data_IF_255244014653
#
_entry.id   IF_255244014653
#
_cell.length_a   1.000
_cell.length_b   1.000
_cell.length_c   1.000
_cell.angle_alpha   90.00
_cell.angle_beta   90.00
_cell.angle_gamma   90.00
#
_symmetry.space_group_name_H-M   'P 1'
#
loop_
_entity.id
_entity.type
_entity.pdbx_description
1 polymer ?
#
# COMPACT_ATOMS: atom_id res chain seq x y z
N UNK A 1 27.37 -7.51 -33.29
CA UNK A 1 28.32 -8.18 -33.21
C UNK A 1 29.00 -8.05 -35.16
N UNK A 2 30.05 -8.45 -35.07
CA UNK A 2 30.75 -8.73 -36.28
C UNK A 2 31.24 -10.46 -36.72
N UNK A 3 30.68 -10.40 -37.79
CA UNK A 3 29.93 -11.88 -38.46
C UNK A 3 31.21 -12.02 -39.71
N UNK A 4 31.51 -13.51 -39.90
CA UNK A 4 31.99 -13.21 -41.04
C UNK A 4 31.42 -13.25 -42.37
N UNK A 5 31.96 -13.23 -43.26
CA UNK A 5 31.17 -12.96 -44.63
C UNK A 5 29.67 -14.47 -44.88
N UNK A 6 30.05 -15.88 -44.34
CA UNK A 6 28.90 -16.76 -44.23
C UNK A 6 27.83 -17.06 -43.06
N UNK A 7 28.16 -15.62 -42.70
CA UNK A 7 26.92 -15.42 -41.66
C UNK A 7 27.78 -15.96 -40.11
N UNK A 8 28.93 -16.87 -40.19
CA UNK A 8 29.07 -17.62 -38.79
C UNK A 8 29.71 -16.38 -37.96
N UNK A 9 29.65 -16.78 -36.48
CA UNK A 9 30.41 -15.94 -35.80
C UNK A 9 31.73 -15.85 -35.95
N UNK A 10 32.69 -14.46 -35.64
CA UNK A 10 33.93 -14.58 -35.90
C UNK A 10 34.94 -14.91 -35.07
N UNK A 11 34.28 -15.42 -33.61
CA UNK A 11 35.05 -16.54 -32.72
C UNK A 11 33.92 -17.52 -31.83
N UNK A 12 34.56 -18.46 -31.87
CA UNK A 12 33.81 -19.41 -30.53
C UNK A 12 33.25 -19.06 -29.37
N UNK A 13 33.94 -18.03 -28.62
CA UNK A 13 32.60 -17.02 -27.38
C UNK A 13 32.10 -16.61 -28.11
N UNK A 14 31.68 -16.25 -29.30
CA UNK A 14 31.07 -15.35 -29.67
C UNK A 14 29.61 -16.63 -29.84
N UNK A 15 29.96 -17.69 -30.44
CA UNK A 15 29.15 -18.89 -30.28
C UNK A 15 28.51 -19.53 -29.47
N UNK A 16 29.38 -19.70 -28.29
CA UNK A 16 28.88 -20.05 -27.18
C UNK A 16 28.17 -19.29 -26.24
N UNK A 17 28.20 -17.85 -26.36
CA UNK A 17 26.91 -16.80 -25.97
C UNK A 17 26.00 -16.98 -26.50
N UNK A 18 25.61 -16.88 -28.24
CA UNK A 18 24.76 -17.23 -28.61
C UNK A 18 24.05 -18.41 -28.25
N UNK A 19 24.41 -19.69 -28.52
CA UNK A 19 23.90 -20.53 -27.78
C UNK A 19 23.09 -20.74 -25.97
N UNK A 20 23.83 -19.70 -25.48
CA UNK A 20 23.51 -20.02 -23.84
C UNK A 20 22.05 -18.84 -23.79
N UNK A 21 22.40 -17.81 -25.09
CA UNK A 21 21.08 -17.02 -24.94
C UNK A 21 19.74 -17.49 -25.30
N UNK A 22 20.00 -18.55 -26.06
CA UNK A 22 18.92 -19.53 -27.04
C UNK A 22 18.43 -20.24 -25.90
N UNK A 23 19.16 -21.13 -24.92
CA UNK A 23 18.82 -21.70 -24.09
C UNK A 23 18.09 -21.01 -22.65
N UNK A 24 18.33 -19.98 -22.14
CA UNK A 24 17.86 -19.32 -21.74
C UNK A 24 16.36 -18.36 -22.05
N UNK A 25 16.10 -18.30 -23.46
CA UNK A 25 15.09 -18.08 -23.95
C UNK A 25 14.24 -18.96 -23.80
N UNK A 26 14.45 -19.86 -23.83
CA UNK A 26 13.48 -21.43 -24.10
C UNK A 26 13.24 -21.73 -22.74
N UNK A 27 14.10 -21.39 -21.55
CA UNK A 27 13.89 -21.62 -19.73
C UNK A 27 12.87 -21.03 -19.66
N UNK A 28 12.74 -18.92 -20.04
CA UNK A 28 12.15 -18.23 -19.72
C UNK A 28 10.65 -18.32 -20.48
N UNK A 29 10.52 -18.61 -21.82
CA UNK A 29 9.51 -19.07 -22.03
C UNK A 29 8.48 -19.91 -21.45
N UNK A 30 9.25 -21.46 -21.10
CA UNK A 30 8.52 -21.80 -20.41
C UNK A 30 8.00 -21.97 -19.01
N UNK A 31 8.90 -21.28 -18.30
CA UNK A 31 8.57 -20.63 -17.25
C UNK A 31 7.42 -19.28 -17.72
N UNK A 32 7.24 -18.59 -18.19
CA UNK A 32 6.07 -17.44 -18.66
C UNK A 32 4.66 -18.51 -18.80
N UNK A 33 5.05 -19.51 -19.63
CA UNK A 33 4.31 -20.32 -19.76
C UNK A 33 3.31 -21.23 -18.49
N UNK A 34 4.71 -21.23 -17.77
CA UNK A 34 3.50 -21.59 -16.29
C UNK A 34 3.27 -20.42 -15.24
N UNK A 35 3.71 -19.35 -15.16
CA UNK A 35 3.35 -18.17 -14.61
C UNK A 35 3.09 -17.18 -15.43
N UNK A 36 1.75 -16.78 -15.94
CA UNK A 36 0.87 -16.11 -16.70
C UNK A 36 1.48 -14.59 -16.27
N UNK A 37 1.89 -14.32 -15.38
CA UNK A 37 2.43 -13.14 -14.87
C UNK A 37 3.29 -12.26 -15.15
N UNK A 38 4.17 -13.53 -15.02
CA UNK A 38 5.56 -13.19 -16.39
C UNK A 38 5.20 -12.27 -18.03
N UNK A 39 5.74 -11.16 -17.89
CA UNK A 39 5.03 -10.68 -19.58
C UNK A 39 6.58 -11.47 -20.25
N UNK A 40 5.82 -11.93 -21.23
CA UNK A 40 6.61 -12.34 -22.48
C UNK A 40 6.99 -11.35 -23.05
N UNK A 41 6.53 -10.10 -23.11
CA UNK A 41 7.59 -8.90 -24.25
C UNK A 41 8.43 -8.45 -23.59
N UNK A 42 8.92 -8.91 -22.42
CA UNK A 42 10.25 -8.51 -21.56
C UNK A 42 11.36 -9.26 -20.84
N UNK A 43 11.20 -10.89 -21.58
CA UNK A 43 12.03 -11.41 -21.37
C UNK A 43 13.70 -11.39 -21.97
N UNK A 44 13.39 -10.67 -23.27
CA UNK A 44 14.53 -10.67 -23.67
C UNK A 44 15.45 -9.39 -23.21
N UNK A 45 14.93 -8.49 -22.27
CA UNK A 45 15.63 -7.85 -21.44
C UNK A 45 15.80 -8.01 -20.18
N UNK A 46 14.88 -8.99 -19.89
CA UNK A 46 15.96 -9.60 -18.56
C UNK A 46 16.66 -10.64 -18.51
N UNK A 47 17.09 -11.58 -19.93
CA UNK A 47 17.94 -12.38 -20.63
C UNK A 47 19.40 -11.17 -20.76
N UNK A 48 19.17 -10.16 -21.32
CA UNK A 48 19.91 -9.27 -21.79
C UNK A 48 20.85 -8.60 -20.43
N UNK A 49 19.99 -8.62 -19.83
CA UNK A 49 20.52 -7.92 -18.01
C UNK A 49 21.46 -8.61 -17.50
N UNK A 50 20.87 -10.22 -17.34
CA UNK A 50 21.71 -11.21 -16.77
C UNK A 50 22.73 -11.24 -17.16
N UNK A 51 22.98 -11.55 -18.77
CA UNK A 51 24.01 -11.59 -19.53
C UNK A 51 24.95 -10.69 -19.20
N UNK A 52 24.76 -9.14 -19.66
CA UNK A 52 25.53 -7.97 -19.32
C UNK A 52 25.77 -7.87 -18.14
N UNK A 53 25.37 -8.06 -17.26
CA UNK A 53 25.54 -7.78 -15.85
C UNK A 53 26.97 -8.76 -15.60
N UNK A 54 26.84 -9.77 -16.17
CA UNK A 54 28.47 -10.80 -16.23
C UNK A 54 29.45 -10.01 -16.82
N UNK A 55 29.29 -9.34 -17.39
CA UNK A 55 30.31 -8.28 -18.79
C UNK A 55 30.81 -7.22 -18.04
N UNK A 56 32.27 -7.62 -16.71
CA UNK A 56 32.94 -6.74 -15.87
C UNK A 56 33.75 -6.60 -16.08
N UNK A 57 34.42 -6.18 -17.46
CA UNK A 57 35.68 -5.98 -17.60
C UNK A 57 36.10 -4.39 -18.42
N UNK A 58 36.53 -3.77 -17.72
CA UNK A 58 37.54 -2.30 -18.40
C UNK A 58 36.67 -1.37 -18.75
N UNK A 59 35.97 -0.46 -17.12
CA UNK A 59 35.15 0.46 -17.20
C UNK A 59 35.91 1.62 -17.75
N UNK A 60 35.80 2.10 -18.98
CA UNK A 60 36.27 3.19 -19.46
C UNK A 60 35.00 4.34 -18.68
N UNK A 61 35.43 5.07 -18.13
CA UNK A 61 34.23 6.25 -17.38
C UNK A 61 33.92 7.18 -18.37
N UNK A 62 33.44 7.23 -19.36
CA UNK A 62 32.96 8.42 -20.32
C UNK A 62 32.34 9.37 -19.44
N UNK A 63 32.81 10.51 -18.87
CA UNK A 63 31.97 11.26 -18.46
C UNK A 63 30.44 11.61 -18.75
N UNK A 64 29.85 11.11 -17.74
CA UNK A 64 28.14 11.37 -18.71
C UNK A 64 27.43 9.84 -18.00
N UNK A 65 27.59 9.26 -18.58
CA UNK A 65 26.79 8.05 -18.29
C UNK A 65 27.22 6.54 -18.29
N UNK A 66 27.34 5.95 -16.87
CA UNK A 66 27.90 4.85 -16.96
C UNK A 66 26.63 3.72 -17.20
N UNK A 67 27.26 2.03 -17.16
CA UNK A 67 25.86 0.96 -18.20
C UNK A 67 25.15 0.95 -17.17
N UNK A 68 24.00 1.83 -16.62
CA UNK A 68 22.44 1.33 -16.41
C UNK A 68 21.99 0.73 -17.72
N UNK A 69 21.72 -0.34 -17.83
CA UNK A 69 20.97 -0.84 -18.97
C UNK A 69 19.45 0.16 -18.75
N UNK A 70 19.41 1.09 -19.27
CA UNK A 70 18.48 2.18 -19.46
C UNK A 70 17.28 1.10 -20.93
N UNK A 71 16.84 0.41 -20.96
CA UNK A 71 15.79 -0.59 -21.23
C UNK A 71 16.52 -0.32 -22.87
N UNK A 72 16.88 -1.60 -23.48
CA UNK A 72 17.23 -1.57 -24.54
C UNK A 72 16.19 -1.00 -26.05
N UNK A 73 16.81 0.12 -26.41
CA UNK A 73 16.19 0.86 -27.58
C UNK A 73 16.11 0.44 -28.87
N UNK A 74 14.97 -0.96 -28.92
CA UNK A 74 14.49 -1.06 -30.08
C UNK A 74 14.45 -2.04 -30.23
N UNK A 75 13.24 -2.77 -30.17
CA UNK A 75 12.18 -3.43 -31.18
C UNK A 75 10.78 -3.83 -30.64
N UNK A 76 10.34 -3.48 -29.55
CA UNK A 76 8.55 -3.16 -29.52
C UNK A 76 8.56 -1.66 -29.13
N UNK A 77 8.89 -0.36 -30.08
CA UNK A 77 8.66 1.05 -29.99
C UNK A 77 7.31 1.25 -30.53
N UNK A 78 5.94 0.16 -30.57
CA UNK A 78 4.64 0.72 -30.67
C UNK A 78 3.86 0.37 -29.64
N UNK A 79 4.12 0.69 -28.36
CA UNK A 79 3.16 1.53 -27.10
C UNK A 79 4.47 2.00 -25.91
N UNK A 80 5.32 2.60 -26.10
CA UNK A 80 5.93 3.77 -25.59
C UNK A 80 6.29 4.72 -25.71
N UNK A 81 5.28 5.77 -26.28
CA UNK A 81 4.84 7.22 -25.91
C UNK A 81 4.07 7.31 -25.20
N UNK A 82 4.07 7.52 -23.36
CA UNK A 82 3.00 8.14 -23.37
C UNK A 82 2.64 9.29 -23.69
N UNK A 83 1.44 9.09 -24.51
CA UNK A 83 0.85 10.18 -25.15
C UNK A 83 0.79 11.29 -24.05
N UNK A 84 1.06 12.73 -24.34
CA UNK A 84 1.11 13.43 -23.69
C UNK A 84 0.15 13.76 -22.62
N UNK A 85 -0.78 13.31 -23.02
CA UNK A 85 -2.30 12.88 -21.92
C UNK A 85 -1.99 12.08 -20.38
N UNK A 86 -1.45 10.72 -20.96
CA UNK A 86 -1.58 9.75 -20.42
C UNK A 86 -0.68 9.96 -19.32
N UNK A 87 0.09 10.53 -19.03
CA UNK A 87 0.67 11.29 -17.67
C UNK A 87 -0.06 12.23 -17.02
N UNK A 88 -1.08 12.87 -17.55
CA UNK A 88 -1.99 13.68 -16.92
C UNK A 88 -2.91 12.78 -16.46
N UNK A 89 -3.60 12.17 -16.85
CA UNK A 89 -4.81 11.06 -16.72
C UNK A 89 -4.31 10.45 -15.44
N UNK A 90 -3.14 9.68 -15.69
CA UNK A 90 -2.29 8.85 -14.21
C UNK A 90 -2.25 9.72 -12.99
N UNK A 91 -1.83 10.89 -13.26
CA UNK A 91 -1.72 11.90 -11.77
C UNK A 91 -2.96 12.05 -11.59
N UNK A 92 -3.72 12.92 -12.64
CA UNK A 92 -5.01 13.03 -12.20
C UNK A 92 -5.98 11.84 -11.41
N UNK A 93 -6.10 10.56 -12.38
CA UNK A 93 -6.21 9.56 -11.67
C UNK A 93 -5.84 9.50 -9.55
N UNK A 94 -4.46 8.93 -9.61
CA UNK A 94 -3.79 9.34 -8.41
C UNK A 94 -4.11 10.58 -7.65
N UNK A 95 -4.42 11.87 -7.92
CA UNK A 95 -5.27 12.92 -7.02
C UNK A 95 -6.84 12.22 -6.68
N UNK A 96 -7.45 12.13 -7.73
CA UNK A 96 -8.46 11.26 -6.80
C UNK A 96 -8.44 9.97 -5.67
N UNK A 97 -7.66 9.30 -5.63
CA UNK A 97 -7.34 7.85 -4.96
C UNK A 97 -7.18 9.07 -3.80
N UNK A 98 -6.16 10.24 -4.08
CA UNK A 98 -5.31 10.49 -2.45
C UNK A 98 -7.14 11.12 -1.94
N UNK A 99 -7.47 12.08 -2.81
CA UNK A 99 -8.70 12.39 -1.97
C UNK A 99 -9.91 11.72 -1.87
N UNK A 100 -10.21 10.33 -1.62
CA UNK A 100 -11.10 9.75 -1.38
C UNK A 100 -10.58 8.89 0.05
N UNK A 101 -8.96 8.61 -0.48
CA UNK A 101 -8.54 7.85 0.90
C UNK A 101 -8.17 9.40 2.20
N UNK A 102 -8.32 10.68 1.95
CA UNK A 102 -8.61 11.75 2.99
C UNK A 102 -10.00 12.21 3.61
N UNK A 103 -10.86 11.79 2.43
CA UNK A 103 -12.33 11.58 2.42
C UNK A 103 -12.38 10.89 4.00
N UNK A 104 -11.69 9.28 3.44
CA UNK A 104 -12.38 8.06 4.20
C UNK A 104 -11.53 8.13 5.72
N UNK A 105 -10.46 8.78 5.77
CA UNK A 105 -9.85 9.36 6.88
C UNK A 105 -10.63 9.85 8.00
N UNK A 106 -10.50 11.46 7.30
CA UNK A 106 -11.34 12.28 8.09
C UNK A 106 -13.18 11.35 8.71
N UNK A 107 -13.43 11.04 7.56
CA UNK A 107 -14.62 10.60 7.99
C UNK A 107 -14.54 9.54 9.05
N UNK A 108 -13.58 8.61 9.26
CA UNK A 108 -13.25 7.57 10.14
C UNK A 108 -12.91 8.39 11.98
N UNK A 109 -12.46 9.49 11.92
CA UNK A 109 -11.74 10.24 12.73
C UNK A 109 -13.35 10.94 13.39
N UNK A 110 -14.27 11.33 12.53
CA UNK A 110 -15.24 12.03 12.82
C UNK A 110 -15.84 10.75 13.64
N UNK A 111 -16.40 9.72 13.07
CA UNK A 111 -17.18 8.54 14.09
C UNK A 111 -16.67 8.30 15.42
N UNK A 112 -14.78 8.37 15.18
CA UNK A 112 -14.61 8.24 16.24
C UNK A 112 -14.42 9.02 17.38
N UNK A 113 -14.36 10.58 17.36
CA UNK A 113 -14.90 11.42 18.04
C UNK A 113 -16.36 11.47 18.34
N UNK A 114 -17.20 10.99 17.29
CA UNK A 114 -18.82 11.15 18.08
C UNK A 114 -19.04 10.04 18.71
N UNK A 115 -18.16 8.83 19.24
CA UNK A 115 -18.29 7.83 20.11
C UNK A 115 -18.19 8.06 20.99
N UNK A 116 -16.70 8.81 21.44
CA UNK A 116 -16.22 9.27 22.84
C UNK A 116 -17.29 10.08 22.91
N UNK A 117 -17.67 11.26 22.46
CA UNK A 117 -18.92 12.29 22.99
C UNK A 117 -19.90 11.54 23.17
N UNK A 118 -20.77 10.52 22.93
CA UNK A 118 -21.49 9.74 23.06
C UNK A 118 -21.15 8.97 24.49
N UNK A 119 -20.07 8.79 24.38
CA UNK A 119 -19.75 7.80 25.70
C UNK A 119 -19.23 8.63 26.61
N UNK A 120 -19.27 10.01 26.60
CA UNK A 120 -18.93 10.97 27.70
C UNK A 120 -20.64 11.17 28.17
N UNK A 121 -21.32 11.56 27.27
CA UNK A 121 -23.21 11.37 27.14
C UNK A 121 -23.73 10.52 28.48
N UNK A 122 -23.02 9.32 27.85
CA UNK A 122 -23.81 8.28 28.47
C UNK A 122 -23.18 8.02 30.20
N UNK A 123 -21.80 8.06 30.23
CA UNK A 123 -21.31 8.00 31.67
C UNK A 123 -21.91 9.25 32.02
N UNK A 124 -21.91 10.82 32.20
CA UNK A 124 -23.26 11.59 32.46
C UNK A 124 -24.09 11.10 33.16
N UNK A 125 -24.99 10.64 32.41
CA UNK A 125 -26.50 10.27 32.61
C UNK A 125 -26.88 8.94 33.42
N UNK A 126 -25.66 8.48 33.42
CA UNK A 126 -25.86 7.25 34.31
C UNK A 126 -25.48 7.61 35.81
N UNK A 127 -24.36 8.31 35.99
CA UNK A 127 -24.10 8.98 37.46
C UNK A 127 -25.00 10.13 37.59
N UNK A 128 -25.60 11.15 36.67
CA UNK A 128 -26.72 11.63 37.41
C UNK A 128 -28.24 10.63 38.02
N UNK A 129 -28.42 9.48 37.32
CA UNK A 129 -29.38 8.48 37.63
C UNK A 129 -28.93 8.45 38.98
N UNK A 130 -27.68 7.85 38.99
CA UNK A 130 -27.45 7.24 40.37
C UNK A 130 -27.52 8.16 41.29
N UNK A 131 -27.31 9.21 41.11
CA UNK A 131 -27.18 10.23 42.51
C UNK A 131 -28.79 10.64 42.66
N UNK A 132 -29.89 10.69 41.67
CA UNK A 132 -30.66 10.77 42.07
C UNK A 132 -31.49 9.80 42.85
N UNK A 133 -31.05 8.27 42.29
CA UNK A 133 -31.46 7.77 43.32
C UNK A 133 -31.00 7.46 44.42
N UNK A 134 -30.02 7.90 44.54
CA UNK A 134 -28.93 7.97 46.18
C UNK A 134 -29.66 8.79 46.85
N UNK A 135 -30.21 10.05 46.23
CA UNK A 135 -30.92 11.44 47.22
C UNK A 135 -32.21 10.90 47.46
N UNK A 136 -32.75 10.23 46.64
CA UNK A 136 -34.08 9.59 46.86
C UNK A 136 -34.16 8.92 47.78
N UNK A 137 -33.35 7.70 47.84
CA UNK A 137 -33.42 6.83 49.04
C UNK A 137 -33.14 7.51 50.22
N UNK A 138 -32.20 8.51 50.37
CA UNK A 138 -31.97 9.32 52.10
C UNK A 138 -32.73 9.98 52.18
N UNK A 139 -33.47 10.85 51.02
CA UNK A 139 -34.75 11.78 51.82
C UNK A 139 -35.72 10.85 52.45
N UNK A 140 -36.09 9.66 51.49
CA UNK A 140 -37.00 8.64 52.35
C UNK A 140 -36.66 8.17 53.92
N UNK A 141 -34.91 7.70 53.76
CA UNK A 141 -35.01 7.66 54.73
C UNK A 141 -35.24 8.96 56.17
N UNK A 142 -34.86 9.92 56.22
CA UNK A 142 -35.18 11.02 56.14
C UNK A 142 -36.55 11.24 56.92
N UNK A 143 -37.18 10.98 55.80
CA UNK A 143 -38.53 11.00 56.33
C UNK A 143 -39.35 10.11 57.20
N UNK A 144 -38.35 8.82 57.15
CA UNK A 144 -38.86 7.68 57.84
C UNK A 144 -38.43 8.15 59.17
N UNK A 145 -37.07 8.45 59.47
CA UNK A 145 -36.26 8.75 60.72
C UNK A 145 -37.84 10.06 61.14
N UNK A 146 -37.40 11.28 60.67
CA UNK A 146 -38.68 12.44 61.21
C UNK A 146 -39.81 11.66 61.98
N UNK A 147 -40.75 10.85 60.87
CA UNK A 147 -41.83 10.44 61.32
C UNK A 147 -41.63 9.64 62.74
N UNK A 148 -40.86 8.67 62.65
CA UNK A 148 -40.72 8.09 64.03
C UNK A 148 -40.32 9.03 65.25
N UNK A 149 -39.13 10.13 65.19
CA UNK A 149 -39.04 10.86 65.76
C UNK A 149 -40.35 11.67 66.58
N UNK A 150 -41.49 12.01 65.51
CA UNK A 150 -42.69 12.97 66.04
C UNK A 150 -43.73 11.92 66.66
N UNK A 151 -43.62 10.60 66.61
CA UNK A 151 -44.10 9.82 67.03
C UNK A 151 -44.12 9.36 68.30
N UNK A 152 -42.30 9.51 68.88
CA UNK A 152 -42.47 9.52 70.13
C UNK A 152 -42.26 10.71 71.08
N UNK A 153 -42.50 11.87 70.43
CA UNK A 153 -42.77 13.35 71.21
C UNK A 153 -44.11 13.26 71.62
N UNK A 154 -44.79 12.35 70.79
CA UNK A 154 -46.61 12.68 70.96
C UNK A 154 -46.73 11.79 72.12
N UNK A 155 -45.92 10.73 72.64
CA UNK A 155 -46.22 9.68 73.33
C UNK A 155 -45.53 10.27 75.06
N UNK A 156 -44.70 11.42 74.88
CA UNK A 156 -43.88 11.90 76.04
C UNK A 156 -44.91 13.57 76.64
N UNK A 157 -45.86 13.68 75.94
CA UNK A 157 -46.81 14.32 76.53
C UNK A 157 -47.82 13.69 76.99
#
# INVERSE_FOLDING_TARGET
MHRKKDGSPMTSEAEEIMEKLKEKKEEYEAIASIDSSVNLENIDNRIINEFLALERYGRVRFQGFGVTPAQYFGFGSQQYMPSGNQAQVEVQRLRNQIAQMQANMVEQIAEVQRKYEEFQQQLRAEVAEREAVAAARKAEAAAMTAKQSRKYDELQL
#
